data_IF_777323300099
#
_entry.id   IF_777323300099
#
_cell.length_a   1.000
_cell.length_b   1.000
_cell.length_c   1.000
_cell.angle_alpha   90.00
_cell.angle_beta   90.00
_cell.angle_gamma   90.00
#
_symmetry.space_group_name_H-M   'P 1'
#
loop_
_entity.id
_entity.type
_entity.pdbx_description
1 polymer ?
#
# COMPACT_ATOMS: atom_id res chain seq x y z
N UNK A 1 -7.59 -6.48 27.62
CA UNK A 1 -6.61 -6.38 27.09
C UNK A 1 -5.90 -7.51 26.36
N UNK A 2 -5.60 -6.96 25.24
CA UNK A 2 -5.13 -7.90 24.02
C UNK A 2 -4.07 -7.87 23.68
N UNK A 3 -3.59 -9.24 23.29
CA UNK A 3 -2.26 -9.73 23.24
C UNK A 3 -1.45 -8.61 22.01
N UNK A 4 -1.75 -7.76 21.34
CA UNK A 4 -1.52 -7.02 20.48
C UNK A 4 -0.63 -5.72 20.74
N UNK A 5 0.01 -5.93 22.08
CA UNK A 5 0.95 -5.01 22.59
C UNK A 5 2.43 -5.44 22.97
N UNK A 6 2.39 -6.73 22.59
CA UNK A 6 3.53 -7.70 22.27
C UNK A 6 3.97 -7.74 21.23
N UNK A 7 4.94 -6.37 21.04
CA UNK A 7 5.23 -6.33 19.47
C UNK A 7 6.85 -6.99 19.34
N UNK A 8 6.78 -8.13 18.54
CA UNK A 8 7.61 -8.89 17.92
C UNK A 8 7.73 -8.82 16.47
N UNK A 9 8.42 -7.93 16.04
CA UNK A 9 8.77 -7.83 14.69
C UNK A 9 9.76 -8.74 14.17
N UNK A 10 9.80 -9.94 14.94
CA UNK A 10 10.73 -11.31 14.82
C UNK A 10 10.50 -12.31 15.76
N UNK A 11 8.93 -12.89 15.26
CA UNK A 11 8.56 -14.34 16.59
C UNK A 11 9.70 -14.78 16.77
N UNK A 12 10.07 -15.24 18.24
CA UNK A 12 11.29 -16.15 18.63
C UNK A 12 10.77 -17.57 18.12
N UNK A 13 9.70 -17.87 17.79
CA UNK A 13 9.56 -19.30 16.98
C UNK A 13 9.70 -19.37 15.50
N UNK A 14 11.02 -19.67 15.21
CA UNK A 14 11.68 -19.86 14.20
C UNK A 14 12.09 -19.84 12.87
N UNK A 15 13.01 -18.78 12.47
CA UNK A 15 13.85 -19.76 11.27
C UNK A 15 15.37 -19.94 11.75
N UNK A 16 15.20 -21.14 11.81
CA UNK A 16 16.59 -21.79 12.41
C UNK A 16 18.04 -21.61 12.32
N UNK A 17 18.78 -21.31 13.47
CA UNK A 17 20.02 -20.85 13.50
C UNK A 17 20.68 -20.08 12.12
N UNK A 18 20.18 -19.51 11.35
CA UNK A 18 21.11 -18.59 10.05
C UNK A 18 20.63 -16.83 10.38
N UNK A 19 19.63 -16.76 11.28
CA UNK A 19 19.40 -15.10 11.62
C UNK A 19 20.23 -15.05 12.80
N UNK A 20 21.36 -15.54 13.18
CA UNK A 20 22.34 -14.63 13.93
C UNK A 20 22.60 -13.48 13.55
N UNK A 21 23.05 -12.84 12.25
CA UNK A 21 23.65 -11.59 11.44
C UNK A 21 23.23 -10.49 12.49
N UNK A 22 23.64 -9.94 13.06
CA UNK A 22 23.61 -8.39 13.74
C UNK A 22 23.45 -7.81 12.55
N UNK A 23 23.70 -7.88 11.70
CA UNK A 23 22.79 -6.93 10.59
C UNK A 23 21.93 -6.53 10.10
N UNK A 24 20.75 -7.37 10.37
CA UNK A 24 19.51 -6.96 10.11
C UNK A 24 18.92 -6.77 11.31
N UNK A 25 19.16 -6.28 12.91
CA UNK A 25 18.58 -6.03 13.95
C UNK A 25 17.96 -4.26 13.75
N UNK A 26 17.09 -4.36 14.25
CA UNK A 26 16.77 -2.72 14.43
C UNK A 26 17.02 -1.70 15.12
N UNK A 27 17.35 -0.68 14.91
CA UNK A 27 17.61 0.58 15.71
C UNK A 27 16.82 1.34 16.47
N UNK A 28 16.72 1.87 17.51
CA UNK A 28 15.44 2.55 17.96
C UNK A 28 15.29 3.39 17.26
N UNK A 29 15.85 4.06 16.48
CA UNK A 29 14.92 5.26 15.57
C UNK A 29 13.99 4.50 14.47
N UNK A 30 14.48 3.52 13.86
CA UNK A 30 13.90 2.47 13.13
C UNK A 30 12.69 1.66 13.51
N UNK A 31 12.93 0.90 15.05
CA UNK A 31 11.68 0.83 15.32
C UNK A 31 10.54 1.91 16.20
N UNK A 32 11.15 3.00 16.59
CA UNK A 32 10.01 4.34 16.78
C UNK A 32 9.31 4.79 15.38
N UNK A 33 10.10 4.95 14.07
CA UNK A 33 9.07 5.01 13.10
C UNK A 33 8.37 4.14 12.62
N UNK A 34 8.59 2.83 12.82
CA UNK A 34 8.05 1.41 12.22
C UNK A 34 6.58 1.73 13.61
N UNK A 35 6.66 2.24 14.81
CA UNK A 35 5.56 2.28 15.58
C UNK A 35 4.66 3.24 15.48
N UNK A 36 5.28 4.40 14.81
CA UNK A 36 4.70 5.61 14.31
C UNK A 36 3.81 5.51 13.08
N UNK A 37 4.08 4.68 12.36
CA UNK A 37 3.51 4.09 10.97
C UNK A 37 2.80 3.34 11.14
N UNK A 38 3.15 1.82 12.29
CA UNK A 38 1.94 1.44 12.63
C UNK A 38 0.33 1.80 13.45
N UNK A 39 0.72 3.05 14.59
CA UNK A 39 -0.24 3.63 14.68
C UNK A 39 -1.22 4.53 13.73
N UNK A 40 -0.55 4.97 12.91
CA UNK A 40 -1.15 5.77 11.80
C UNK A 40 -2.07 4.82 10.82
N UNK A 41 -1.49 3.94 10.62
CA UNK A 41 -1.75 2.54 9.87
C UNK A 41 -3.35 2.15 10.38
N UNK A 42 -3.50 1.90 11.37
CA UNK A 42 -4.42 1.21 12.24
C UNK A 42 -5.79 1.62 12.42
N UNK A 43 -5.26 3.07 12.23
CA UNK A 43 -6.93 4.00 12.63
C UNK A 43 -8.03 3.82 10.91
N UNK A 44 -9.44 3.25 11.60
CA UNK A 44 -10.47 2.53 10.79
C UNK A 44 -10.84 3.79 9.91
N UNK A 45 -11.14 3.55 8.97
CA UNK A 45 -11.59 4.81 8.45
C UNK A 45 -13.68 5.01 9.05
N UNK A 46 -13.72 6.01 9.32
CA UNK A 46 -14.94 6.32 9.54
C UNK A 46 -15.91 7.67 9.05
N UNK A 47 -17.18 7.55 8.68
CA UNK A 47 -18.04 8.11 8.15
C UNK A 47 -18.72 8.99 8.49
N UNK A 48 -18.51 8.94 10.05
CA UNK A 48 -18.96 9.73 10.81
C UNK A 48 -18.18 11.08 11.34
N UNK A 49 -16.78 10.49 11.19
CA UNK A 49 -15.84 11.47 11.49
C UNK A 49 -15.60 12.94 10.11
N UNK A 50 -15.94 14.21 10.66
CA UNK A 50 -15.67 14.93 10.20
C UNK A 50 -14.44 15.35 9.38
N UNK A 51 -13.09 14.60 9.74
CA UNK A 51 -11.74 14.68 9.46
C UNK A 51 -11.69 14.01 8.30
N UNK A 52 -12.42 12.59 8.28
CA UNK A 52 -12.17 11.50 7.66
C UNK A 52 -12.93 11.73 6.10
N UNK A 53 -14.29 12.60 6.59
CA UNK A 53 -14.92 13.05 5.27
C UNK A 53 -14.36 14.18 4.25
N UNK A 54 -13.57 14.95 5.41
CA UNK A 54 -12.89 15.82 4.59
C UNK A 54 -11.75 15.61 3.74
N UNK A 55 -10.83 14.23 3.91
CA UNK A 55 -10.11 13.57 3.25
C UNK A 55 -10.52 13.03 1.98
N UNK A 56 -11.93 12.27 2.00
CA UNK A 56 -12.64 11.88 0.79
C UNK A 56 -12.92 12.89 0.26
N UNK A 57 -13.91 14.02 0.94
CA UNK A 57 -13.79 15.33 -0.51
C UNK A 57 -12.40 15.52 -1.00
N UNK A 58 -11.59 15.59 -0.49
CA UNK A 58 -9.91 16.13 -1.07
C UNK A 58 -9.59 15.08 -2.44
N UNK A 59 -10.19 14.04 -1.82
CA UNK A 59 -10.13 12.60 -2.88
C UNK A 59 -10.90 12.96 -4.17
N UNK A 60 -12.28 13.16 -4.23
CA UNK A 60 -13.32 13.54 -4.74
C UNK A 60 -12.54 14.90 -5.47
N UNK A 61 -12.46 15.70 -5.25
CA UNK A 61 -11.89 17.18 -6.04
C UNK A 61 -10.57 16.92 -6.84
N UNK A 62 -9.76 15.94 -6.61
CA UNK A 62 -9.14 15.46 -7.31
C UNK A 62 -9.52 14.87 -8.11
N UNK A 63 -10.44 13.76 -8.22
CA UNK A 63 -11.02 12.85 -9.03
C UNK A 63 -12.23 13.06 -10.17
N UNK A 64 -12.98 14.30 -9.91
CA UNK A 64 -13.74 14.95 -10.72
C UNK A 64 -14.14 16.82 -10.18
N UNK A 65 -14.84 17.29 -11.25
CA UNK A 65 -15.05 18.69 -11.42
C UNK A 65 -16.39 19.57 -10.60
N UNK A 66 -17.30 18.88 -10.42
CA UNK A 66 -18.68 18.66 -9.48
C UNK A 66 -18.47 18.85 -8.17
N UNK A 67 -19.55 19.23 -7.20
CA UNK A 67 -19.33 19.12 -5.82
C UNK A 67 -19.20 18.14 -5.67
N UNK A 68 -18.31 17.84 -4.00
CA UNK A 68 -18.45 16.44 -2.91
C UNK A 68 -19.43 16.34 -2.71
N UNK A 69 -19.56 14.90 -3.06
CA UNK A 69 -20.40 13.55 -2.61
C UNK A 69 -19.95 12.66 -2.01
N UNK A 70 -20.50 12.47 -0.68
CA UNK A 70 -19.58 11.36 -0.03
C UNK A 70 -20.12 10.42 -0.57
N UNK A 71 -21.63 9.76 -0.75
CA UNK A 71 -21.94 9.06 -1.13
C UNK A 71 -22.34 9.09 -3.08
N UNK A 72 -21.68 8.14 -4.02
CA UNK A 72 -22.36 8.71 -5.32
C UNK A 72 -21.86 7.89 -6.69
N UNK A 73 -22.33 7.65 -7.20
CA UNK A 73 -22.29 6.17 -8.29
C UNK A 73 -21.02 6.94 -9.50
N UNK A 74 -20.31 7.97 -8.89
CA UNK A 74 -19.13 8.67 -9.68
C UNK A 74 -17.78 7.81 -8.78
N UNK A 75 -18.10 7.35 -7.83
CA UNK A 75 -17.00 6.39 -7.28
C UNK A 75 -17.06 5.24 -7.71
N UNK A 76 -17.31 4.45 -8.28
CA UNK A 76 -17.54 3.12 -8.94
C UNK A 76 -16.79 3.74 -10.59
N UNK A 77 -16.80 4.81 -10.75
CA UNK A 77 -15.98 4.98 -12.08
C UNK A 77 -14.67 5.65 -12.23
N UNK A 78 -14.14 5.53 -10.88
CA UNK A 78 -12.85 5.27 -11.05
C UNK A 78 -12.22 4.21 -9.97
N UNK A 79 -13.40 3.31 -9.79
CA UNK A 79 -13.39 1.74 -9.06
C UNK A 79 -13.02 1.64 -7.79
N UNK A 80 -13.96 2.05 -7.22
CA UNK A 80 -14.94 1.83 -5.89
C UNK A 80 -16.10 0.43 -6.13
N UNK A 81 -15.93 -0.45 -5.36
CA UNK A 81 -16.61 -1.26 -5.49
C UNK A 81 -18.35 -0.67 -6.01
N UNK A 82 -18.37 0.14 -4.79
CA UNK A 82 -19.84 0.46 -5.03
C UNK A 82 -19.70 2.40 -4.89
N UNK A 83 -20.98 2.75 -4.52
CA UNK A 83 -21.42 4.39 -4.36
C UNK A 83 -20.81 4.66 -3.28
N UNK A 84 -20.83 3.95 -1.94
CA UNK A 84 -20.08 4.21 -0.57
C UNK A 84 -18.37 3.76 -0.35
N UNK A 85 -17.96 4.81 -0.74
CA UNK A 85 -16.33 4.27 -0.66
C UNK A 85 -15.71 3.97 1.04
N UNK A 86 -16.61 4.23 1.65
CA UNK A 86 -16.64 3.52 3.34
C UNK A 86 -16.59 2.26 3.19
N UNK A 87 -17.13 1.21 2.10
CA UNK A 87 -17.38 -0.16 2.54
C UNK A 87 -16.02 -0.70 1.78
N UNK A 88 -15.28 -0.53 1.46
CA UNK A 88 -13.77 -0.37 0.61
C UNK A 88 -13.07 -0.44 1.70
N UNK A 89 -12.41 0.71 2.50
CA UNK A 89 -11.72 1.24 3.28
C UNK A 89 -11.39 0.02 4.40
N UNK A 90 -12.46 -1.13 4.29
CA UNK A 90 -12.40 -1.89 5.85
C UNK A 90 -11.30 -2.74 5.94
N UNK A 91 -10.38 -2.59 5.13
CA UNK A 91 -8.92 -3.20 5.21
C UNK A 91 -7.98 -2.33 5.64
N UNK A 92 -7.70 -1.64 4.50
CA UNK A 92 -6.43 -0.72 4.83
C UNK A 92 -6.64 0.90 5.85
N UNK A 93 -8.02 0.96 6.27
CA UNK A 93 -8.99 2.06 6.79
C UNK A 93 -8.37 3.31 6.05
N UNK A 94 -8.35 4.42 6.94
CA UNK A 94 -7.97 5.38 6.64
C UNK A 94 -6.84 6.24 5.75
N UNK A 95 -5.89 5.06 6.05
CA UNK A 95 -4.53 5.23 5.59
C UNK A 95 -4.43 4.98 3.72
N UNK A 96 -5.43 3.86 3.57
CA UNK A 96 -5.04 3.56 2.28
C UNK A 96 -6.11 4.85 1.03
N UNK A 97 -7.05 5.76 2.29
CA UNK A 97 -7.74 6.84 1.33
C UNK A 97 -6.65 7.90 0.95
N UNK A 98 -5.62 8.25 2.19
CA UNK A 98 -4.44 8.80 2.28
C UNK A 98 -3.26 8.68 1.53
N UNK A 99 -3.15 7.24 0.88
CA UNK A 99 -2.42 6.53 0.11
C UNK A 99 -2.64 7.09 -1.51
N UNK A 100 -4.22 7.00 -1.56
CA UNK A 100 -5.26 7.25 -3.10
C UNK A 100 -4.87 9.08 -3.73
N UNK A 101 -4.82 10.16 -1.89
CA UNK A 101 -4.81 11.13 -2.65
C UNK A 101 -3.40 11.55 -2.50
N UNK A 102 -1.92 10.63 -1.51
CA UNK A 102 -0.73 11.23 -2.39
C UNK A 102 -0.35 10.56 -3.64
N UNK A 103 -1.01 9.56 -4.58
CA UNK A 103 -0.78 9.18 -5.62
C UNK A 103 -1.53 9.95 -6.43
N UNK A 104 -2.56 10.44 -6.07
CA UNK A 104 -3.18 11.38 -7.19
C UNK A 104 -2.63 13.02 -6.93
N UNK A 105 -2.34 13.29 -5.85
CA UNK A 105 -1.30 14.44 -5.90
C UNK A 105 0.23 14.73 -6.36
N UNK A 106 0.34 13.53 -6.33
CA UNK A 106 2.42 13.09 -6.91
C UNK A 106 2.70 12.86 -8.52
N UNK A 107 1.25 12.18 -8.43
CA UNK A 107 1.42 11.66 -10.13
C UNK A 107 0.57 12.06 -10.69
N UNK A 108 -0.46 13.45 -11.10
CA UNK A 108 -1.76 13.44 -11.48
C UNK A 108 -2.28 13.03 -12.74
N UNK A 109 -1.03 13.11 -14.01
CA UNK A 109 -1.26 12.82 -14.93
C UNK A 109 -1.31 11.41 -15.07
N UNK A 110 -1.02 10.23 -14.12
CA UNK A 110 -1.00 8.74 -14.13
C UNK A 110 -2.10 8.56 -13.51
N UNK A 111 -3.02 9.46 -12.22
CA UNK A 111 -3.94 9.06 -11.71
C UNK A 111 -4.90 8.89 -12.57
N UNK A 112 -4.74 10.41 -13.73
CA UNK A 112 -6.28 10.79 -14.71
C UNK A 112 -6.04 9.56 -15.97
N UNK A 113 -5.19 9.27 -15.80
CA UNK A 113 -4.64 7.97 -16.81
C UNK A 113 -5.60 6.60 -15.88
N UNK A 114 -5.06 6.41 -14.94
CA UNK A 114 -5.31 5.03 -14.11
C UNK A 114 -6.93 4.92 -13.53
N UNK A 115 -7.60 5.39 -12.81
CA UNK A 115 -8.88 6.11 -12.81
C UNK A 115 -9.75 5.38 -13.76
N UNK A 116 -9.29 6.06 -15.18
CA UNK A 116 -10.01 5.32 -16.19
C UNK A 116 -9.72 4.03 -16.93
N UNK A 117 -9.06 3.22 -15.92
CA UNK A 117 -8.78 1.98 -16.61
C UNK A 117 -9.57 0.62 -16.14
N UNK A 118 -9.26 -0.06 -17.40
CA UNK A 118 -10.42 -1.22 -17.50
C UNK A 118 -10.51 -2.25 -16.30
N UNK A 119 -9.57 -2.10 -15.31
CA UNK A 119 -9.77 -2.51 -13.79
C UNK A 119 -9.52 -1.38 -12.36
N UNK A 120 -10.29 -2.11 -11.46
CA UNK A 120 -11.22 -1.25 -10.65
C UNK A 120 -9.44 -1.26 -9.90
N UNK A 121 -9.09 0.45 -10.08
CA UNK A 121 -8.13 1.12 -9.64
C UNK A 121 -8.33 2.10 -7.92
N UNK A 122 -9.24 1.96 -7.40
CA UNK A 122 -9.55 2.35 -6.23
C UNK A 122 -9.06 0.90 -5.39
N UNK A 123 -9.61 0.09 -5.88
CA UNK A 123 -9.78 -1.73 -4.99
C UNK A 123 -8.73 -2.06 -5.15
N UNK A 124 -7.95 -2.01 -6.51
CA UNK A 124 -6.32 -2.17 -6.64
C UNK A 124 -5.46 -1.39 -5.72
N UNK A 125 -5.07 -0.46 -5.84
CA UNK A 125 -4.64 0.72 -4.60
C UNK A 125 -4.88 0.90 -2.88
N UNK A 126 -5.79 -0.29 -2.65
CA UNK A 126 -6.55 -0.53 -1.52
C UNK A 126 -5.72 -1.64 -1.14
N UNK A 127 -6.04 -2.41 -2.15
CA UNK A 127 -5.70 -4.49 -1.73
C UNK A 127 -3.90 -3.64 -1.78
N UNK A 128 -3.45 -2.95 -3.03
CA UNK A 128 -2.17 -2.98 -1.78
C UNK A 128 -1.28 -2.30 -0.74
N UNK A 129 -2.13 -1.13 -0.27
CA UNK A 129 -1.90 -0.87 0.87
C UNK A 129 -2.00 -1.56 1.87
N UNK A 130 -3.06 -2.59 1.60
CA UNK A 130 -3.75 -3.47 3.00
C UNK A 130 -2.18 -4.74 1.99
N UNK A 131 -2.12 -5.12 1.42
CA UNK A 131 -0.46 -6.10 1.47
C UNK A 131 0.63 -5.76 1.80
N UNK A 132 1.11 -4.46 1.61
CA UNK A 132 2.24 -3.39 2.54
C UNK A 132 2.22 -3.68 3.91
N UNK A 133 0.86 -3.55 4.48
CA UNK A 133 0.96 -3.36 5.97
C UNK A 133 1.43 -4.53 6.39
N UNK A 134 0.22 -5.79 5.79
CA UNK A 134 1.00 -7.33 6.35
C UNK A 134 2.31 -7.59 5.56
N UNK A 135 2.51 -7.12 4.80
CA UNK A 135 4.11 -7.65 4.80
C UNK A 135 5.06 -7.36 5.14
N UNK A 136 4.99 -5.87 5.72
CA UNK A 136 6.41 -4.90 6.45
C UNK A 136 5.62 -5.04 7.65
N UNK A 137 4.77 -6.14 8.39
CA UNK A 137 4.33 -6.69 9.53
C UNK A 137 3.71 -5.30 10.80
N UNK A 138 3.26 -4.56 9.98
CA UNK A 138 2.67 -3.20 10.25
C UNK A 138 1.40 -3.56 11.09
N UNK A 139 0.53 -4.28 10.82
CA UNK A 139 -0.54 -5.14 11.05
C UNK A 139 -0.65 -6.94 11.31
N UNK A 140 -1.21 -7.21 12.07
CA UNK A 140 -1.47 -8.55 12.68
C UNK A 140 -2.17 -9.65 12.35
N UNK A 141 -2.77 -9.06 11.36
CA UNK A 141 -4.01 -9.76 10.12
C UNK A 141 -3.46 -10.07 8.84
N UNK A 142 -3.37 -11.05 8.25
CA UNK A 142 -3.97 -11.74 7.23
C UNK A 142 -4.33 -10.38 6.41
N UNK A 143 -3.77 -10.57 5.15
CA UNK A 143 -4.65 -9.74 4.30
C UNK A 143 -5.80 -10.61 3.51
N UNK A 144 -6.99 -10.36 4.19
CA UNK A 144 -8.68 -10.72 3.43
C UNK A 144 -8.30 -10.41 1.35
N UNK A 145 -8.25 -11.25 0.74
CA UNK A 145 -8.42 -11.59 -0.59
C UNK A 145 -7.41 -11.80 -1.11
N UNK A 146 -6.06 -11.66 -1.07
CA UNK A 146 -4.38 -12.00 -1.87
C UNK A 146 -4.29 -14.04 -1.82
N UNK A 147 -4.23 -14.01 -2.68
CA UNK A 147 -3.56 -15.84 -2.44
C UNK A 147 -1.90 -15.65 -2.36
N UNK A 148 -1.84 -14.47 -2.19
CA UNK A 148 0.11 -14.40 -2.02
C UNK A 148 -0.38 -13.83 -0.78
N UNK A 149 -0.04 -14.49 0.56
CA UNK A 149 -0.02 -13.44 2.25
C UNK A 149 1.39 -13.79 2.85
N UNK A 150 2.35 -13.12 1.96
CA UNK A 150 4.14 -13.41 2.75
C UNK A 150 4.51 -12.26 3.55
N UNK A 151 5.43 -12.28 4.55
CA UNK A 151 5.84 -11.06 5.05
C UNK A 151 7.41 -11.19 4.17
N UNK A 152 7.90 -9.91 4.53
CA UNK A 152 9.02 -9.67 3.99
C UNK A 152 10.64 -10.04 4.49
N UNK A 153 11.79 -10.63 3.86
CA UNK A 153 12.68 -11.24 4.50
C UNK A 153 13.10 -10.26 5.29
N UNK A 154 14.01 -10.52 6.83
CA UNK A 154 14.62 -9.70 7.67
C UNK A 154 15.62 -8.60 6.62
N UNK A 155 16.19 -8.79 5.33
CA UNK A 155 17.00 -8.23 4.72
C UNK A 155 16.20 -7.15 4.18
N UNK A 156 14.86 -7.25 3.64
CA UNK A 156 14.12 -6.36 3.28
C UNK A 156 13.28 -5.30 4.16
N UNK A 157 13.00 -5.82 5.40
CA UNK A 157 12.16 -5.61 6.59
C UNK A 157 13.19 -4.29 6.82
N UNK A 158 14.47 -4.85 7.29
CA UNK A 158 15.85 -3.88 7.89
C UNK A 158 15.98 -2.78 6.42
N UNK A 159 15.78 -2.81 5.42
CA UNK A 159 16.02 -1.93 4.67
C UNK A 159 14.73 -0.66 4.25
N UNK A 160 13.57 -1.15 4.79
CA UNK A 160 12.26 -0.68 5.17
C UNK A 160 12.58 0.26 5.64
N UNK A 161 12.87 -0.25 6.73
CA UNK A 161 12.54 0.53 8.22
C UNK A 161 13.35 1.31 8.76
N UNK A 162 15.14 1.47 7.45
CA UNK A 162 15.37 2.44 7.32
C UNK A 162 15.31 3.61 6.85
N UNK A 163 15.19 3.29 5.63
CA UNK A 163 14.15 4.06 5.33
C UNK A 163 12.91 4.90 5.57
N UNK A 164 11.84 4.38 5.95
CA UNK A 164 11.13 5.00 7.03
C UNK A 164 11.47 5.66 8.01
N UNK A 165 12.58 5.60 8.91
CA UNK A 165 13.30 6.04 10.15
C UNK A 165 13.64 7.65 9.30
N UNK A 166 14.19 7.76 8.15
CA UNK A 166 14.47 8.59 7.39
C UNK A 166 13.23 9.58 6.54
N UNK A 167 12.64 9.18 6.26
CA UNK A 167 11.20 9.36 5.73
C UNK A 167 10.37 8.83 5.60
N UNK A 168 8.77 9.32 6.44
CA UNK A 168 8.00 9.11 6.75
C UNK A 168 6.86 8.58 5.58
N UNK A 169 6.88 9.35 4.63
CA UNK A 169 6.46 8.83 2.86
C UNK A 169 6.98 7.88 2.42
N UNK A 170 7.90 6.97 3.42
CA UNK A 170 8.75 5.76 2.40
C UNK A 170 7.44 4.30 1.79
N UNK A 171 6.40 4.36 2.69
CA UNK A 171 5.64 3.32 2.56
C UNK A 171 4.28 4.14 1.69
N UNK A 172 3.87 5.42 1.47
CA UNK A 172 3.46 6.16 0.29
C UNK A 172 4.15 6.06 -1.34
N UNK A 173 5.61 6.45 -1.07
CA UNK A 173 5.90 6.41 -2.19
C UNK A 173 6.07 4.58 -3.13
N UNK A 174 6.44 3.88 -1.80
CA UNK A 174 6.56 2.23 -2.36
C UNK A 174 5.11 1.82 -3.03
N UNK A 175 4.10 2.09 -2.17
CA UNK A 175 2.86 2.49 -2.52
C UNK A 175 2.95 2.25 -3.93
N UNK A 176 2.90 3.77 -4.68
CA UNK A 176 2.95 4.77 -5.17
C UNK A 176 3.79 3.98 -6.82
N UNK A 177 4.94 3.60 -6.61
CA UNK A 177 5.78 2.72 -7.46
C UNK A 177 5.34 1.44 -8.27
N UNK A 178 4.79 0.35 -6.78
CA UNK A 178 3.81 -0.26 -7.02
C UNK A 178 2.42 -0.78 -7.80
N UNK A 179 1.63 0.64 -7.51
CA UNK A 179 0.49 1.05 -8.52
C UNK A 179 0.91 1.61 -10.11
N UNK A 180 2.38 1.73 -10.02
CA UNK A 180 3.04 2.20 -11.20
C UNK A 180 3.17 0.94 -11.85
N UNK A 181 3.45 -0.12 -11.25
CA UNK A 181 4.50 -0.87 -11.98
C UNK A 181 3.06 -2.01 -12.26
N UNK A 182 2.29 -2.07 -11.71
CA UNK A 182 0.67 -2.90 -11.68
C UNK A 182 0.10 -2.55 -12.92
N UNK A 183 -0.26 -1.36 -13.45
CA UNK A 183 -0.29 -0.67 -14.41
C UNK A 183 -0.04 -1.37 -15.34
N UNK A 184 1.42 -0.94 -15.69
CA UNK A 184 2.31 -1.80 -16.34
C UNK A 184 1.99 -3.46 -17.10
N UNK A 185 2.39 -3.98 -15.85
CA UNK A 185 2.09 -5.20 -15.71
C UNK A 185 0.37 -5.39 -16.64
N UNK A 186 -0.60 -4.83 -15.79
CA UNK A 186 -1.65 -5.04 -16.64
C UNK A 186 -1.96 -4.87 -18.29
N UNK A 187 -1.24 -4.06 -18.56
CA UNK A 187 -1.04 -3.61 -19.80
C UNK A 187 -0.08 -4.40 -20.67
N UNK A 188 0.70 -4.90 -20.20
CA UNK A 188 1.28 -6.24 -20.87
C UNK A 188 0.46 -7.46 -20.90
N UNK A 189 -0.26 -8.02 -19.70
CA UNK A 189 -1.30 -9.10 -19.33
C UNK A 189 -2.09 -8.81 -20.14
N UNK A 190 -3.01 -7.88 -20.68
CA UNK A 190 -4.29 -8.10 -21.33
C UNK A 190 -4.26 -8.01 -23.11
N UNK A 191 -2.65 -8.04 -23.86
CA UNK A 191 -2.76 -8.48 -24.82
C UNK A 191 -2.26 -9.97 -25.03
N UNK A 192 -2.78 -10.35 -23.98
CA UNK A 192 -2.26 -12.28 -23.98
C UNK A 192 -4.15 -13.09 -24.32
N UNK A 193 -3.78 -14.26 -25.07
CA UNK A 193 -5.15 -14.88 -25.19
C UNK A 193 -5.53 -15.43 -23.50
N UNK A 194 -7.27 -15.05 -23.89
CA UNK A 194 -7.50 -15.45 -22.19
C UNK A 194 -7.12 -14.80 -21.47
N UNK A 195 -6.95 -13.64 -21.01
CA UNK A 195 -6.98 -12.95 -19.97
C UNK A 195 -8.13 -11.39 -19.88
N UNK A 196 -8.68 -11.84 -19.00
CA UNK A 196 -9.65 -10.70 -19.03
C UNK A 196 -9.85 -9.52 -17.53
N UNK A 197 -10.52 -9.05 -17.54
CA UNK A 197 -10.42 -7.82 -15.89
C UNK A 197 -9.74 -8.87 -14.53
N UNK A 198 -11.27 -9.52 -15.10
CA UNK A 198 -10.77 -10.69 -13.75
C UNK A 198 -9.52 -11.42 -13.27
N UNK A 199 -8.26 -11.44 -13.88
CA UNK A 199 -7.10 -11.61 -14.01
C UNK A 199 -6.11 -10.45 -13.46
N UNK A 200 -6.91 -9.00 -12.69
CA UNK A 200 -5.87 -7.97 -12.39
C UNK A 200 -5.16 -8.05 -11.08
N UNK A 201 -5.77 -9.23 -10.21
CA UNK A 201 -5.50 -9.21 -9.19
C UNK A 201 -3.96 -10.23 -9.28
N UNK A 202 -3.75 -10.59 -10.49
CA UNK A 202 -2.44 -11.51 -11.03
C UNK A 202 -1.50 -10.47 -11.34
N UNK A 203 -1.91 -9.30 -11.72
CA UNK A 203 -0.99 -8.02 -12.24
C UNK A 203 -0.24 -7.09 -10.76
N UNK A 204 -1.51 -7.07 -9.86
CA UNK A 204 -0.87 -6.79 -8.99
C UNK A 204 -0.07 -7.61 -7.84
N UNK A 205 -0.20 -8.68 -7.62
CA UNK A 205 0.72 -9.79 -7.00
C UNK A 205 1.98 -9.99 -7.78
N UNK A 206 2.13 -9.53 -9.12
CA UNK A 206 3.32 -9.78 -9.95
C UNK A 206 4.31 -8.32 -9.26
N UNK A 207 3.27 -7.53 -9.21
CA UNK A 207 4.30 -5.61 -9.12
C UNK A 207 4.75 -5.89 -7.61
N UNK A 208 4.12 -6.38 -6.67
CA UNK A 208 5.17 -6.60 -5.33
C UNK A 208 6.40 -7.14 -5.47
N UNK A 209 6.73 -8.28 -6.08
CA UNK A 209 8.34 -8.82 -6.64
C UNK A 209 8.73 -7.50 -7.05
N UNK A 210 8.62 -6.70 -7.66
CA UNK A 210 8.99 -5.73 -8.59
C UNK A 210 9.43 -4.69 -7.14
N UNK A 211 8.92 -4.55 -6.02
CA UNK A 211 9.47 -3.91 -4.95
C UNK A 211 10.33 -4.54 -4.30
N UNK A 212 10.04 -5.96 -4.30
CA UNK A 212 11.10 -6.96 -3.27
C UNK A 212 12.22 -6.90 -4.24
N UNK A 213 12.21 -6.63 -5.35
CA UNK A 213 13.59 -6.64 -6.17
C UNK A 213 14.90 -5.19 -5.68
N UNK A 214 13.78 -4.25 -6.21
CA UNK A 214 14.33 -2.63 -5.51
C UNK A 214 14.77 -2.74 -4.07
N UNK A 215 14.35 -3.33 -3.24
CA UNK A 215 14.39 -2.68 -1.82
C UNK A 215 15.68 -3.81 -1.66
N UNK A 216 16.07 -4.67 -2.14
CA UNK A 216 17.29 -6.37 -2.42
C UNK A 216 18.67 -5.48 -2.39
N UNK A 217 18.32 -4.49 -3.63
CA UNK A 217 19.17 -3.66 -4.08
C UNK A 217 19.84 -2.63 -2.59
N UNK A 218 18.95 -2.20 -1.91
CA UNK A 218 19.40 -1.61 -0.85
C UNK A 218 19.73 -0.22 -0.45
N UNK A 219 18.74 0.43 -1.28
CA UNK A 219 18.85 2.05 -1.72
C UNK A 219 19.17 2.68 -0.13
N UNK A 220 19.63 3.81 -0.45
CA UNK A 220 20.21 4.50 0.54
C UNK A 220 19.00 5.44 1.15
N UNK A 221 18.70 6.29 0.22
CA UNK A 221 17.49 7.37 0.27
C UNK A 221 16.42 6.80 -0.70
N UNK A 222 15.05 7.64 -0.27
CA UNK A 222 13.81 7.59 -1.07
C UNK A 222 14.47 8.14 -2.72
N UNK A 223 15.17 8.87 -2.67
CA UNK A 223 15.83 9.42 -4.01
C UNK A 223 16.25 7.87 -4.70
N UNK A 224 16.85 7.57 -3.89
CA UNK A 224 17.82 5.90 -4.71
C UNK A 224 16.69 4.57 -5.19
N UNK A 225 15.30 5.09 -4.33
CA UNK A 225 14.57 4.00 -4.42
C UNK A 225 13.74 4.39 -5.33
N UNK A 226 14.16 5.61 -5.89
CA UNK A 226 13.08 6.29 -7.21
C UNK A 226 13.41 6.14 -8.15
N UNK A 227 15.15 6.33 -8.23
CA UNK A 227 15.85 6.01 -9.35
C UNK A 227 16.03 4.37 -9.68
N UNK A 228 15.77 3.61 -9.04
CA UNK A 228 15.52 2.19 -9.04
C UNK A 228 14.24 2.06 -9.67
N UNK A 229 13.29 2.74 -9.47
CA UNK A 229 12.30 2.39 -9.98
C UNK A 229 11.75 2.60 -11.72
N UNK A 230 12.98 3.44 -12.09
CA UNK A 230 12.37 3.88 -13.36
C UNK A 230 13.49 2.83 -14.45
#
# INVERSE_FOLDING_TARGET
>A
MDDDENIDFYPTSCWGRCCKRKSFVLTREEMEALLFLRLKSRVKFDMANTLHQEELKVLWNLSFQDPPELISDQWVTIGFQGPDPSTDFRGGGIYSLQQLIFFAKNFPEKYMIYKNAEYSFAICSINLTYFFLYYFQLLPRRALGTSDCRRAPPHIMKVFAKLNAQDQSTLDEIHSITVMKMHEKWQEMKQKPGITVMNFMQALVLSTFFIENILSRNPKSLFDLKRLSV
#
